data_IF_968401529242
#
_entry.id   IF_968401529242
#
_cell.length_a   1.000
_cell.length_b   1.000
_cell.length_c   1.000
_cell.angle_alpha   90.00
_cell.angle_beta   90.00
_cell.angle_gamma   90.00
#
_symmetry.space_group_name_H-M   'P 1'
#
loop_
_entity.id
_entity.type
_entity.pdbx_description
1 polymer ?
#
# COMPACT_ATOMS: atom_id res chain seq x y z
N UNK A 1 14.16 -28.08 14.32
CA UNK A 1 13.49 -27.37 15.83
C UNK A 1 12.34 -26.54 14.79
N UNK A 2 11.21 -26.87 15.43
CA UNK A 2 9.77 -26.16 14.93
C UNK A 2 9.02 -25.43 14.93
N UNK A 3 9.26 -24.21 13.90
CA UNK A 3 8.14 -23.10 13.68
C UNK A 3 6.65 -23.52 14.36
N UNK A 4 6.62 -23.20 16.06
CA UNK A 4 5.43 -23.43 16.18
C UNK A 4 4.88 -21.71 16.55
N UNK A 5 5.46 -21.30 15.70
CA UNK A 5 5.31 -19.25 16.21
C UNK A 5 4.38 -18.73 15.81
N UNK A 6 4.01 -19.35 14.54
CA UNK A 6 3.29 -18.30 13.30
C UNK A 6 1.45 -18.76 13.41
N UNK A 7 1.31 -19.86 13.72
CA UNK A 7 -0.23 -20.47 13.96
C UNK A 7 -0.73 -19.81 14.95
N UNK A 8 -0.70 -19.56 15.95
CA UNK A 8 -1.46 -18.76 17.03
C UNK A 8 -1.41 -17.61 16.89
N UNK A 9 -0.74 -16.83 15.99
CA UNK A 9 -0.88 -15.15 15.93
C UNK A 9 -2.11 -14.97 14.96
N UNK A 10 -2.30 -15.85 13.69
CA UNK A 10 -3.68 -16.23 12.91
C UNK A 10 -5.15 -16.38 13.22
N UNK A 11 -4.31 -17.62 14.67
CA UNK A 11 -5.69 -18.24 15.19
C UNK A 11 -6.52 -16.96 16.41
N UNK A 12 -5.04 -16.55 16.79
CA UNK A 12 -5.42 -15.52 17.88
C UNK A 12 -6.62 -14.20 16.95
N UNK A 13 -5.57 -13.20 15.28
CA UNK A 13 -6.76 -12.88 15.25
C UNK A 13 -7.73 -13.20 14.66
N UNK A 14 -8.48 -14.16 14.07
CA UNK A 14 -9.07 -14.62 13.34
C UNK A 14 -10.21 -15.26 14.91
N UNK A 15 -9.52 -15.26 15.67
CA UNK A 15 -10.50 -15.55 17.42
C UNK A 15 -11.13 -13.87 17.83
N UNK A 16 -10.00 -12.85 17.55
CA UNK A 16 -10.81 -11.90 17.64
C UNK A 16 -11.22 -10.81 17.10
N UNK A 17 -11.08 -11.40 15.67
CA UNK A 17 -12.22 -10.42 14.86
C UNK A 17 -13.78 -11.45 14.92
N UNK A 18 -13.54 -12.86 15.45
CA UNK A 18 -14.77 -13.63 15.98
C UNK A 18 -15.53 -12.93 17.16
N UNK A 19 -14.76 -12.48 18.18
CA UNK A 19 -14.86 -12.01 19.17
C UNK A 19 -15.58 -10.74 19.23
N UNK A 20 -15.01 -9.97 18.46
CA UNK A 20 -14.97 -8.52 17.90
C UNK A 20 -16.39 -8.44 17.27
N UNK A 21 -16.90 -9.46 16.39
CA UNK A 21 -17.95 -9.22 15.62
C UNK A 21 -19.50 -9.39 16.83
N UNK A 22 -19.05 -10.25 17.56
CA UNK A 22 -19.62 -9.84 19.03
C UNK A 22 -19.84 -9.14 19.91
N UNK A 23 -18.72 -7.80 19.73
CA UNK A 23 -18.88 -6.77 20.84
C UNK A 23 -19.92 -5.73 19.74
N UNK A 24 -20.87 -5.69 20.09
CA UNK A 24 -21.92 -4.50 19.60
C UNK A 24 -21.01 -2.97 20.01
N UNK A 25 -20.64 -2.84 18.54
CA UNK A 25 -19.84 -1.73 18.94
C UNK A 25 -20.95 -0.61 19.84
N UNK A 26 -20.58 -0.12 20.97
CA UNK A 26 -21.83 1.13 21.55
C UNK A 26 -21.54 2.21 21.05
N UNK A 27 -21.99 2.24 20.36
CA UNK A 27 -21.45 3.79 18.98
C UNK A 27 -21.41 4.74 20.39
N UNK A 28 -20.47 5.81 20.40
CA UNK A 28 -20.38 7.40 20.81
C UNK A 28 -20.56 8.38 19.27
N UNK A 29 -21.73 7.59 18.66
CA UNK A 29 -22.84 8.08 17.52
C UNK A 29 -22.47 9.73 17.79
N UNK A 30 -21.08 10.15 17.07
CA UNK A 30 -21.16 11.62 16.51
C UNK A 30 -22.77 12.08 15.63
N UNK A 31 -23.46 12.79 15.99
CA UNK A 31 -24.78 12.68 14.86
C UNK A 31 -24.62 12.78 12.86
N UNK A 32 -23.06 13.06 12.80
CA UNK A 32 -23.48 13.84 11.53
C UNK A 32 -22.35 12.59 10.66
N UNK A 33 -21.60 11.19 11.21
CA UNK A 33 -20.62 10.31 10.62
C UNK A 33 -21.58 9.64 9.93
N UNK A 34 -20.90 9.93 8.74
CA UNK A 34 -21.47 9.37 7.27
C UNK A 34 -21.88 7.78 7.58
N UNK A 35 -23.66 6.81 7.91
CA UNK A 35 -23.92 5.88 8.14
C UNK A 35 -23.44 4.84 6.43
N UNK A 36 -22.46 5.00 5.45
CA UNK A 36 -22.61 4.13 4.63
C UNK A 36 -21.05 3.49 4.41
N UNK A 37 -20.60 2.59 4.74
CA UNK A 37 -19.67 1.63 4.60
C UNK A 37 -20.15 0.61 4.71
N UNK A 38 -20.55 -0.08 3.76
CA UNK A 38 -21.00 -1.68 3.78
C UNK A 38 -19.82 -2.54 4.12
N UNK A 39 -19.51 -2.88 5.57
CA UNK A 39 -18.73 -3.42 5.94
C UNK A 39 -18.26 -4.32 5.45
N UNK A 40 -19.22 -5.35 5.01
CA UNK A 40 -18.81 -6.70 4.08
C UNK A 40 -18.35 -6.83 2.90
N UNK A 41 -18.46 -5.50 1.86
CA UNK A 41 -18.19 -5.31 0.58
C UNK A 41 -16.49 -4.59 0.92
N UNK A 42 -16.55 -3.74 2.00
CA UNK A 42 -14.96 -3.78 2.03
C UNK A 42 -14.29 -4.83 2.40
N UNK A 43 -14.27 -5.56 3.36
CA UNK A 43 -13.61 -6.39 4.03
C UNK A 43 -13.56 -7.25 2.71
N UNK A 44 -14.64 -7.74 1.83
CA UNK A 44 -14.37 -8.92 0.56
C UNK A 44 -13.42 -7.86 -0.45
N UNK A 45 -13.56 -6.65 -0.85
CA UNK A 45 -12.47 -5.98 -1.41
C UNK A 45 -11.27 -5.80 -1.22
N UNK A 46 -10.86 -5.86 0.51
CA UNK A 46 -9.55 -5.84 0.71
C UNK A 46 -8.58 -7.17 0.61
N UNK A 47 -9.64 -8.40 0.51
CA UNK A 47 -9.20 -9.35 0.48
C UNK A 47 -9.10 -9.90 -1.11
N UNK A 48 -9.35 -9.38 -2.17
CA UNK A 48 -9.39 -9.07 -3.27
C UNK A 48 -7.83 -8.74 -3.46
N UNK A 49 -8.04 -7.39 -2.94
CA UNK A 49 -6.37 -6.43 -2.99
C UNK A 49 -5.48 -7.68 -2.27
N UNK A 50 -5.61 -7.99 -1.22
CA UNK A 50 -4.52 -8.99 -0.78
C UNK A 50 -3.99 -9.58 -2.13
N UNK A 51 -5.00 -10.50 -2.23
CA UNK A 51 -4.56 -11.61 -3.06
C UNK A 51 -3.89 -11.27 -4.71
N UNK A 52 -4.27 -10.25 -5.14
CA UNK A 52 -3.36 -9.53 -6.16
C UNK A 52 -2.15 -9.02 -5.51
N UNK A 53 -2.07 -8.60 -4.39
CA UNK A 53 -0.40 -8.15 -4.44
C UNK A 53 0.57 -9.20 -3.69
N UNK A 54 0.03 -10.25 -3.25
CA UNK A 54 0.74 -11.34 -2.89
C UNK A 54 1.21 -12.35 -4.10
N UNK A 55 0.18 -12.30 -5.22
CA UNK A 55 0.38 -12.49 -6.33
C UNK A 55 1.75 -11.49 -7.36
N UNK A 56 1.67 -10.47 -7.32
CA UNK A 56 2.73 -9.45 -7.48
C UNK A 56 4.24 -9.44 -6.90
N UNK A 57 4.07 -9.74 -5.35
CA UNK A 57 5.28 -10.11 -4.88
C UNK A 57 5.19 -10.96 -3.17
N UNK A 58 5.78 -11.51 -3.15
CA UNK A 58 6.31 -12.71 -2.48
C UNK A 58 7.02 -12.52 -1.45
N UNK A 59 8.05 -11.71 -1.16
CA UNK A 59 8.59 -10.80 0.51
C UNK A 59 7.77 -10.18 0.96
N UNK A 60 7.48 -10.55 2.41
CA UNK A 60 6.77 -9.72 3.61
C UNK A 60 7.33 -9.04 4.39
N UNK A 61 6.81 -7.79 4.52
CA UNK A 61 7.47 -6.03 4.63
C UNK A 61 7.67 -5.44 3.78
N UNK A 62 7.65 -5.86 2.58
CA UNK A 62 8.21 -5.00 1.37
C UNK A 62 7.40 -4.18 1.08
N UNK A 63 8.29 -2.56 1.11
CA UNK A 63 7.17 -1.38 0.42
C UNK A 63 6.69 -1.56 -0.44
N UNK A 64 5.20 -0.83 -0.24
CA UNK A 64 4.48 -0.39 -1.26
C UNK A 64 3.81 0.95 -1.32
N UNK A 65 3.99 1.59 -2.01
CA UNK A 65 4.06 3.16 -2.41
C UNK A 65 2.72 3.55 -3.23
N UNK A 66 1.31 4.01 -2.31
CA UNK A 66 -0.28 4.37 -2.80
C UNK A 66 -0.21 5.80 -2.54
N UNK A 67 -0.83 5.64 -4.16
CA UNK A 67 -1.24 7.31 -4.45
C UNK A 67 -2.72 7.46 -3.94
N UNK A 68 -2.97 7.54 -2.92
CA UNK A 68 -3.90 7.62 -1.90
C UNK A 68 -5.23 8.78 -2.06
N UNK A 69 -6.20 8.58 -2.69
CA UNK A 69 -7.64 9.04 -2.36
C UNK A 69 -8.53 8.64 -1.34
N UNK A 70 -9.34 9.58 -0.91
CA UNK A 70 -10.56 9.46 0.00
C UNK A 70 -11.45 8.28 -1.05
N UNK A 71 -11.82 7.31 -0.12
CA UNK A 71 -12.75 6.33 -0.54
C UNK A 71 -12.79 5.29 -0.15
N UNK A 72 -14.10 4.25 -0.37
CA UNK A 72 -14.02 2.77 -0.01
C UNK A 72 -12.48 2.10 -0.72
N UNK A 73 -12.74 2.32 -1.86
CA UNK A 73 -11.38 1.72 -2.91
C UNK A 73 -10.01 1.84 -2.59
N UNK A 74 -9.88 3.12 -2.64
CA UNK A 74 -8.13 3.13 -1.55
C UNK A 74 -8.14 2.66 -0.54
N UNK A 75 -9.17 2.73 0.54
CA UNK A 75 -8.95 2.04 1.94
C UNK A 75 -8.89 0.66 1.69
N UNK A 76 -9.74 -0.02 1.17
CA UNK A 76 -9.44 -1.40 0.73
C UNK A 76 -8.60 -1.63 0.07
N UNK A 77 -7.81 -1.11 -0.61
CA UNK A 77 -6.44 -0.99 -0.87
C UNK A 77 -5.47 -1.32 0.07
N UNK A 78 -5.37 -0.19 0.96
CA UNK A 78 -4.33 -0.31 1.59
C UNK A 78 -4.50 -1.15 2.80
N UNK A 79 -5.89 -1.50 3.36
CA UNK A 79 -6.23 -2.70 3.93
C UNK A 79 -5.38 -3.59 3.56
N UNK A 80 -5.97 -4.40 2.25
CA UNK A 80 -5.47 -5.32 1.91
C UNK A 80 -3.90 -5.37 1.63
N UNK A 81 -3.09 -4.23 1.58
CA UNK A 81 -1.74 -4.24 1.65
C UNK A 81 -1.01 -4.99 2.70
N UNK A 82 -1.65 -4.08 4.04
CA UNK A 82 -1.29 -4.62 5.12
C UNK A 82 -1.58 -6.17 5.41
N UNK A 83 -2.93 -6.52 4.78
CA UNK A 83 -3.33 -8.29 5.06
C UNK A 83 -2.17 -8.99 4.17
N UNK A 84 -1.63 -8.00 3.08
CA UNK A 84 -0.78 -9.06 2.26
C UNK A 84 0.96 -8.86 3.03
N UNK A 85 0.60 -8.17 4.18
CA UNK A 85 1.88 -8.27 4.89
C UNK A 85 3.11 -6.86 4.29
N UNK A 86 2.73 -6.07 3.53
CA UNK A 86 3.54 -4.91 2.89
C UNK A 86 3.65 -4.01 3.88
N UNK A 87 4.57 -2.99 3.52
CA UNK A 87 4.50 -1.78 4.16
C UNK A 87 4.31 -0.75 3.47
N UNK A 88 2.88 -0.45 4.03
CA UNK A 88 2.41 1.14 3.00
C UNK A 88 2.87 2.36 2.84
N UNK A 89 3.02 3.12 1.93
CA UNK A 89 3.65 4.66 2.02
C UNK A 89 3.13 5.28 1.43
N UNK A 90 1.96 6.14 1.86
CA UNK A 90 1.06 7.12 1.31
C UNK A 90 1.18 8.15 0.98
N UNK A 91 0.83 8.98 -0.39
CA UNK A 91 1.49 9.98 -1.05
C UNK A 91 0.06 10.37 -1.89
N UNK A 92 0.12 11.65 -1.73
CA UNK A 92 -0.81 12.25 -2.48
C UNK A 92 -1.16 11.93 -3.93
N UNK A 93 -2.30 12.23 -4.70
CA UNK A 93 -2.32 11.60 -6.29
C UNK A 93 -1.82 12.65 -6.71
N UNK A 94 -1.93 13.89 -6.42
CA UNK A 94 -1.12 15.29 -7.19
C UNK A 94 0.33 15.63 -7.01
N UNK A 95 0.74 14.88 -6.10
CA UNK A 95 2.42 14.24 -5.96
C UNK A 95 2.94 14.22 -7.34
N UNK A 96 4.07 15.33 -7.26
CA UNK A 96 4.37 15.08 -8.76
C UNK A 96 5.52 14.00 -8.90
N UNK A 97 5.37 13.73 -10.04
CA UNK A 97 5.78 12.43 -10.89
C UNK A 97 7.26 12.24 -10.11
N UNK A 98 8.72 12.88 -10.20
CA UNK A 98 9.27 13.06 -9.87
C UNK A 98 9.47 12.26 -8.46
N UNK A 99 8.53 13.48 -7.57
CA UNK A 99 9.15 12.75 -6.18
C UNK A 99 8.26 11.42 -5.90
N UNK A 100 7.35 11.21 -6.96
CA UNK A 100 7.05 9.61 -6.51
C UNK A 100 8.06 8.51 -6.92
N UNK A 101 8.75 8.89 -8.19
CA UNK A 101 10.11 8.42 -7.80
C UNK A 101 11.12 8.77 -7.07
N UNK A 102 11.41 9.53 -6.72
CA UNK A 102 12.37 9.73 -5.59
C UNK A 102 12.12 8.67 -4.38
N UNK A 103 10.49 8.97 -3.80
CA UNK A 103 10.31 8.42 -2.77
C UNK A 103 10.47 6.82 -3.08
N UNK A 104 9.98 5.84 -4.33
CA UNK A 104 10.45 4.54 -4.62
C UNK A 104 12.11 4.39 -4.97
N UNK A 105 12.57 5.18 -4.97
CA UNK A 105 14.06 4.79 -5.05
C UNK A 105 14.44 4.83 -3.74
N UNK A 106 14.65 5.87 -2.64
CA UNK A 106 14.95 5.93 -1.40
C UNK A 106 14.11 4.68 -0.38
N UNK A 107 13.20 4.76 -0.82
CA UNK A 107 12.25 3.36 -0.38
C UNK A 107 12.39 1.93 -0.57
N UNK A 108 13.38 1.57 -1.69
CA UNK A 108 13.26 0.28 -2.61
C UNK A 108 12.15 0.15 -2.64
N UNK A 109 11.05 0.76 -3.33
CA UNK A 109 9.69 0.35 -3.03
C UNK A 109 9.58 -0.39 -4.65
N UNK A 110 9.09 -1.74 -4.52
CA UNK A 110 8.78 -2.51 -5.85
C UNK A 110 7.79 -2.19 -6.20
N UNK A 111 6.61 -1.94 -5.86
CA UNK A 111 5.23 -2.05 -6.28
C UNK A 111 4.66 -0.28 -6.05
N UNK A 112 4.06 0.10 -6.91
CA UNK A 112 3.70 1.28 -6.62
C UNK A 112 1.45 0.75 -7.26
N UNK A 113 0.74 1.36 -6.24
CA UNK A 113 -0.36 1.44 -6.56
C UNK A 113 -1.26 3.08 -6.76
N UNK A 114 -1.46 3.34 -7.92
CA UNK A 114 -1.93 4.51 -8.86
C UNK A 114 -3.06 4.57 -9.26
N UNK A 115 -4.02 5.69 -8.96
CA UNK A 115 -5.22 5.71 -9.71
C UNK A 115 -4.86 5.46 -11.10
N UNK A 116 -5.59 5.00 -11.95
CA UNK A 116 -5.84 4.44 -13.25
C UNK A 116 -6.10 5.21 -14.34
N UNK A 117 -6.60 6.53 -14.23
CA UNK A 117 -6.15 8.03 -15.04
C UNK A 117 -4.02 8.30 -14.67
N UNK A 118 -3.52 7.42 -14.02
CA UNK A 118 -1.94 8.35 -13.58
C UNK A 118 -1.06 7.35 -14.36
N UNK A 119 -1.87 6.17 -14.74
CA UNK A 119 -0.69 4.74 -15.19
C UNK A 119 -0.29 4.97 -16.05
N UNK A 120 -0.47 5.32 -17.15
CA UNK A 120 0.00 6.16 -18.44
C UNK A 120 1.00 6.85 -18.50
N UNK A 121 1.03 7.77 -17.37
CA UNK A 121 1.81 9.36 -17.36
C UNK A 121 2.99 8.30 -16.57
N UNK A 122 2.81 8.13 -15.67
CA UNK A 122 3.66 6.69 -14.70
C UNK A 122 4.50 5.96 -15.34
N UNK A 123 3.50 5.17 -16.22
CA UNK A 123 4.72 4.23 -17.15
C UNK A 123 5.51 4.93 -17.96
N UNK A 124 5.27 6.19 -18.66
CA UNK A 124 6.73 6.57 -19.34
C UNK A 124 7.57 6.57 -18.16
N UNK A 125 7.57 6.76 -17.24
CA UNK A 125 9.24 6.40 -16.74
C UNK A 125 9.39 4.77 -16.37
N UNK A 126 8.72 4.12 -16.70
CA UNK A 126 9.94 2.69 -16.90
C UNK A 126 8.55 1.48 -16.07
N UNK A 127 7.61 2.34 -15.26
CA UNK A 127 6.53 1.59 -14.65
C UNK A 127 5.87 0.28 -15.71
N UNK A 128 6.07 -0.74 -14.80
CA UNK A 128 5.48 -2.07 -15.56
C UNK A 128 4.35 -2.10 -14.92
N UNK A 129 3.12 -2.44 -15.89
CA UNK A 129 1.75 -2.87 -15.21
C UNK A 129 1.58 -4.74 -14.78
N UNK A 130 1.27 -4.69 -13.47
CA UNK A 130 1.07 -5.56 -12.98
C UNK A 130 -0.01 -6.19 -12.75
N UNK A 131 -0.87 -5.23 -12.44
CA UNK A 131 -2.31 -6.37 -12.15
C UNK A 131 -3.22 -4.35 -11.25
N UNK A 132 -4.40 -4.41 -11.38
CA UNK A 132 -5.73 -3.51 -11.09
C UNK A 132 -7.08 -4.05 -10.85
N UNK A 133 -7.83 -2.99 -11.00
CA UNK A 133 -9.09 -2.77 -11.12
C UNK A 133 -9.17 -1.40 -11.91
N UNK A 134 -10.78 -1.54 -12.23
CA UNK A 134 -10.70 0.10 -12.54
C UNK A 134 -10.85 1.17 -11.81
N UNK A 135 -10.23 1.31 -10.38
CA UNK A 135 -10.04 2.06 -10.00
C UNK A 135 -8.44 2.43 -9.68
N UNK A 136 -7.86 1.83 -9.38
CA UNK A 136 -6.44 1.41 -8.86
C UNK A 136 -5.40 0.67 -10.13
N UNK A 137 -4.75 0.78 -10.42
CA UNK A 137 -3.57 0.05 -11.05
C UNK A 137 -2.51 -0.54 -10.17
N UNK A 138 -1.55 -1.42 -10.15
CA UNK A 138 -0.70 -2.02 -9.50
C UNK A 138 0.60 -1.76 -10.70
N UNK A 139 1.56 -0.89 -10.34
CA UNK A 139 3.06 -0.83 -11.26
C UNK A 139 4.32 -1.83 -10.46
N UNK A 140 4.98 -2.52 -11.20
CA UNK A 140 6.14 -2.68 -10.65
C UNK A 140 7.09 -1.30 -10.98
N UNK A 141 7.65 -1.10 -10.17
CA UNK A 141 9.13 -0.07 -10.36
C UNK A 141 10.00 -0.53 -11.01
N UNK A 142 10.78 0.04 -12.03
CA UNK A 142 11.62 -0.62 -12.81
C UNK A 142 13.37 -0.34 -12.00
N UNK A 143 13.32 -0.07 -10.87
CA UNK A 143 14.49 0.10 -10.11
C UNK A 143 14.90 -1.25 -9.76
N UNK A 144 16.33 -1.63 -10.11
CA UNK A 144 16.72 -2.85 -9.21
C UNK A 144 17.15 -2.74 -7.44
N UNK A 145 17.15 -3.46 -7.20
CA UNK A 145 17.40 -3.76 -6.10
C UNK A 145 18.94 -3.57 -5.63
N UNK A 146 19.12 -1.93 -5.71
CA UNK A 146 20.43 -1.45 -5.26
C UNK A 146 21.41 -1.82 -4.24
N UNK A 147 21.85 -2.92 -3.50
CA UNK A 147 22.00 -3.27 -2.64
C UNK A 147 22.80 -1.73 -1.73
N UNK A 148 22.71 -2.19 -0.72
CA UNK A 148 22.68 -1.06 0.89
C UNK A 148 24.41 -0.27 0.21
N UNK A 149 24.98 -0.59 -0.60
CA UNK A 149 26.68 0.04 -0.35
C UNK A 149 26.46 0.94 -1.94
N UNK A 150 25.74 0.48 -2.36
CA UNK A 150 25.91 1.94 -3.52
C UNK A 150 24.85 3.14 -3.69
N UNK A 151 24.25 3.82 -2.34
CA UNK A 151 23.97 4.41 -2.17
C UNK A 151 25.20 5.81 -2.24
N UNK A 152 24.94 7.16 -2.52
CA UNK A 152 26.17 8.05 -1.89
C UNK A 152 25.37 8.34 -0.82
N UNK A 153 26.23 8.27 0.24
CA UNK A 153 26.02 8.69 1.93
C UNK A 153 26.14 10.10 1.93
N UNK A 154 26.14 11.25 1.00
CA UNK A 154 26.25 12.31 1.15
C UNK A 154 24.70 12.97 1.07
N UNK A 155 24.23 13.64 1.85
CA UNK A 155 23.26 14.79 1.69
C UNK A 155 23.74 15.27 0.66
N UNK A 156 22.61 15.27 -0.27
CA UNK A 156 22.44 16.32 -1.67
C UNK A 156 22.57 17.73 -1.19
N UNK A 157 23.94 18.06 -1.03
CA UNK A 157 23.97 19.45 -1.05
C UNK A 157 23.01 20.12 -1.61
N UNK A 158 22.31 21.21 -0.99
CA UNK A 158 21.47 21.87 -1.63
C UNK A 158 22.78 23.21 -2.47
N UNK A 159 22.76 22.82 -3.58
CA UNK A 159 23.67 23.67 -4.54
C UNK A 159 22.79 25.18 -4.92
N UNK A 160 22.46 26.32 -3.73
CA UNK A 160 21.96 27.32 -3.60
C UNK A 160 22.50 28.05 -4.95
N UNK A 161 21.92 28.76 -5.78
CA UNK A 161 22.99 29.66 -6.88
C UNK A 161 22.65 30.54 -6.39
N UNK A 162 23.88 31.49 -6.14
CA UNK A 162 24.42 32.69 -5.94
C UNK A 162 23.94 33.44 -4.30
N UNK A 163 25.23 33.04 -3.61
CA UNK A 163 25.91 34.00 -2.91
C UNK A 163 27.36 34.08 -2.62
#
# INVERSE_FOLDING_TARGET
MSFLGASNCIDLLSRQVAEHRSMKLQVPRAPNWPSVVNGSLFIDRSLVWAKKLRAAISDVNSPIVILMRLGVEPSSLLFGALQAGLFPILMKPATPVRLLIEAVQETRCFLVAVPVGLTVEIAKHGFVFVNGNQDYAILRAPYPLLTHSQLPREPLECQLPGL
#
